data_IF_709675876725
#
_entry.id   IF_709675876725
#
_cell.length_a   1.000
_cell.length_b   1.000
_cell.length_c   1.000
_cell.angle_alpha   90.00
_cell.angle_beta   90.00
_cell.angle_gamma   90.00
#
_symmetry.space_group_name_H-M   'P 1'
#
loop_
_entity.id
_entity.type
_entity.pdbx_description
1 polymer ?
#
# COMPACT_ATOMS: atom_id res chain seq x y z
N UNK A 1 -11.22 2.24 -21.29
CA UNK A 1 -12.10 0.41 -21.38
C UNK A 1 -10.94 -0.41 -20.90
N UNK A 2 -9.91 -0.16 -20.70
CA UNK A 2 -8.59 -1.75 -20.52
C UNK A 2 -9.17 -1.70 -18.69
N UNK A 3 -8.96 -0.08 -18.16
CA UNK A 3 -9.39 -0.26 -16.68
C UNK A 3 -10.07 -0.68 -15.80
N UNK A 4 -11.36 -0.59 -16.57
CA UNK A 4 -12.68 -1.31 -15.93
C UNK A 4 -13.01 -2.72 -16.09
N UNK A 5 -11.86 -3.54 -16.65
CA UNK A 5 -12.48 -4.88 -16.46
C UNK A 5 -11.29 -5.54 -15.48
N UNK A 6 -9.96 -5.27 -15.30
CA UNK A 6 -9.75 -5.11 -14.06
C UNK A 6 -10.36 -5.06 -12.48
N UNK A 7 -10.98 -4.25 -12.50
CA UNK A 7 -12.11 -3.63 -10.87
C UNK A 7 -12.87 -4.93 -11.28
N UNK A 8 -13.74 -5.24 -12.09
CA UNK A 8 -14.68 -6.22 -12.44
C UNK A 8 -13.66 -7.48 -11.97
N UNK A 9 -12.98 -8.26 -12.42
CA UNK A 9 -11.98 -9.60 -12.05
C UNK A 9 -11.70 -9.62 -10.78
N UNK A 10 -11.01 -8.18 -10.20
CA UNK A 10 -11.23 -8.08 -8.66
C UNK A 10 -12.34 -8.66 -7.65
N UNK A 11 -13.91 -8.36 -8.53
CA UNK A 11 -14.44 -8.37 -7.11
C UNK A 11 -15.21 -10.10 -7.44
N UNK A 12 -14.46 -10.73 -8.45
CA UNK A 12 -14.92 -12.33 -8.68
C UNK A 12 -14.13 -13.22 -7.95
N UNK A 13 -14.15 -13.35 -6.54
CA UNK A 13 -12.74 -13.87 -5.56
C UNK A 13 -12.39 -15.97 -6.11
N UNK A 14 -12.44 -15.65 -7.37
CA UNK A 14 -11.85 -17.22 -8.05
C UNK A 14 -11.41 -17.17 -9.12
N UNK A 15 -10.51 -16.44 -9.76
CA UNK A 15 -10.07 -16.43 -10.79
C UNK A 15 -9.01 -15.89 -11.40
N UNK A 16 -7.84 -16.49 -11.32
CA UNK A 16 -6.24 -16.38 -12.26
C UNK A 16 -5.40 -16.03 -11.33
N UNK A 17 -4.29 -16.87 -11.07
CA UNK A 17 -3.27 -17.12 -11.22
C UNK A 17 -2.15 -15.90 -11.76
N UNK A 18 -2.57 -15.29 -12.45
CA UNK A 18 -1.98 -13.77 -13.09
C UNK A 18 -2.33 -12.89 -12.21
N UNK A 19 -2.97 -13.16 -11.68
CA UNK A 19 -3.81 -11.57 -10.86
C UNK A 19 -2.46 -11.36 -9.82
N UNK A 20 -2.42 -12.52 -8.94
CA UNK A 20 -1.66 -12.98 -7.94
C UNK A 20 -0.28 -12.46 -7.75
N UNK A 21 0.24 -13.11 -9.73
CA UNK A 21 1.48 -12.36 -9.70
C UNK A 21 1.63 -10.54 -10.18
N UNK A 22 0.38 -9.84 -10.50
CA UNK A 22 0.47 -8.80 -10.68
C UNK A 22 0.26 -7.90 -9.97
N UNK A 23 -0.34 -8.34 -8.55
CA UNK A 23 -0.22 -7.42 -7.60
C UNK A 23 0.57 -7.34 -6.88
N UNK A 24 1.72 -7.82 -6.32
CA UNK A 24 2.86 -6.95 -6.24
C UNK A 24 3.80 -5.75 -7.22
N UNK A 25 3.25 -6.20 -8.09
CA UNK A 25 3.77 -4.90 -9.28
C UNK A 25 3.08 -4.14 -9.26
N UNK A 26 1.66 -3.91 -8.90
CA UNK A 26 0.51 -2.89 -9.11
C UNK A 26 0.95 -2.13 -8.16
N UNK A 27 1.06 -2.40 -6.46
CA UNK A 27 1.24 -2.51 -5.71
C UNK A 27 2.59 -1.16 -5.59
N UNK A 28 4.09 -2.17 -5.59
CA UNK A 28 4.63 -1.48 -6.39
C UNK A 28 5.19 0.09 -7.27
N UNK A 29 4.43 0.09 -8.37
CA UNK A 29 4.04 0.96 -9.30
C UNK A 29 3.11 2.12 -8.26
N UNK A 30 2.45 1.47 -7.47
CA UNK A 30 1.69 2.83 -6.34
C UNK A 30 2.62 3.48 -5.18
N UNK A 31 3.37 2.70 -4.61
CA UNK A 31 4.40 3.19 -3.87
C UNK A 31 5.38 3.83 -4.47
N UNK A 32 5.71 3.81 -6.15
CA UNK A 32 6.65 5.04 -6.66
C UNK A 32 6.17 6.02 -7.14
N UNK A 33 4.63 5.62 -7.47
CA UNK A 33 4.52 6.94 -7.71
C UNK A 33 3.19 8.09 -6.80
N UNK A 34 3.05 7.56 -5.58
CA UNK A 34 2.39 8.74 -4.66
C UNK A 34 4.03 9.25 -4.12
N UNK A 35 5.37 9.10 -4.40
CA UNK A 35 6.47 9.98 -3.73
C UNK A 35 6.57 10.96 -5.03
N UNK A 36 5.85 12.17 -3.86
CA UNK A 36 5.69 13.62 -4.31
C UNK A 36 7.30 13.86 -4.32
N UNK A 37 7.85 15.26 -5.27
CA UNK A 37 8.97 15.84 -5.13
C UNK A 37 8.78 16.94 -3.83
N UNK A 38 10.35 16.91 -3.47
CA UNK A 38 10.25 18.29 -2.00
C UNK A 38 9.20 19.46 -2.78
N UNK A 39 9.70 20.35 -3.67
CA UNK A 39 8.95 21.26 -4.44
C UNK A 39 9.01 20.85 -6.18
N UNK A 40 8.40 21.89 -6.52
CA UNK A 40 7.74 21.96 -7.80
C UNK A 40 9.34 22.27 -8.60
N UNK A 41 9.71 23.35 -7.86
CA UNK A 41 11.22 23.23 -8.67
C UNK A 41 12.28 21.89 -8.59
N UNK A 42 11.95 20.94 -8.22
CA UNK A 42 12.82 19.53 -8.04
C UNK A 42 11.69 18.54 -8.61
N UNK A 43 10.93 19.18 -9.39
CA UNK A 43 10.10 17.63 -10.07
C UNK A 43 10.78 17.65 -11.15
N UNK A 44 10.26 16.80 -11.73
CA UNK A 44 11.36 16.17 -13.66
C UNK A 44 10.73 16.86 -14.56
N UNK A 45 11.14 17.30 -15.44
CA UNK A 45 10.72 18.08 -16.80
C UNK A 45 8.86 17.67 -17.13
N UNK A 46 8.90 17.05 -17.18
CA UNK A 46 7.17 16.62 -17.51
C UNK A 46 6.31 17.31 -16.58
N UNK A 47 6.63 16.48 -15.36
CA UNK A 47 5.79 17.09 -14.27
C UNK A 47 6.23 18.60 -14.26
N UNK A 48 7.09 19.12 -14.10
CA UNK A 48 6.49 20.95 -14.68
C UNK A 48 6.24 21.46 -15.61
N UNK A 49 6.66 20.87 -16.97
CA UNK A 49 5.67 20.64 -18.12
C UNK A 49 3.99 21.24 -18.04
N UNK A 50 3.96 20.09 -17.09
CA UNK A 50 2.07 19.47 -17.02
C UNK A 50 1.68 20.19 -15.66
N UNK A 51 2.41 21.02 -14.76
CA UNK A 51 2.15 21.32 -13.70
C UNK A 51 2.48 22.64 -13.33
N UNK A 52 1.75 24.12 -13.38
CA UNK A 52 1.94 24.91 -13.35
C UNK A 52 3.02 25.68 -11.76
N UNK A 53 2.44 25.38 -10.91
CA UNK A 53 3.37 25.83 -9.35
C UNK A 53 3.11 24.41 -8.42
N UNK A 54 3.46 24.95 -6.98
CA UNK A 54 3.32 24.19 -6.11
C UNK A 54 2.24 23.85 -5.25
N UNK A 55 1.17 24.75 -5.63
CA UNK A 55 -0.15 24.31 -4.64
C UNK A 55 -0.76 23.42 -6.46
N UNK A 56 -0.26 23.42 -7.12
CA UNK A 56 -1.23 22.47 -8.59
C UNK A 56 -0.61 21.61 -7.72
N UNK A 57 0.46 20.64 -7.62
CA UNK A 57 1.70 19.82 -7.37
C UNK A 57 1.12 19.68 -6.24
N UNK A 58 0.93 19.76 -5.41
CA UNK A 58 -0.02 19.01 -4.08
C UNK A 58 -1.48 19.02 -3.88
N UNK A 59 -1.77 19.44 -4.73
CA UNK A 59 -3.36 18.92 -5.28
C UNK A 59 -3.33 17.99 -6.11
N UNK A 60 -2.75 17.77 -7.34
CA UNK A 60 -2.34 16.32 -8.48
C UNK A 60 -1.79 15.39 -7.15
N UNK A 61 -0.96 15.83 -6.10
CA UNK A 61 -0.40 14.52 -5.65
C UNK A 61 -1.03 13.81 -4.56
N UNK A 62 -2.32 14.90 -3.86
CA UNK A 62 -3.67 14.46 -3.16
C UNK A 62 -4.18 13.80 -3.91
N UNK A 63 -4.78 14.00 -5.03
CA UNK A 63 -5.84 13.66 -5.60
C UNK A 63 -5.51 11.93 -6.71
N UNK A 64 -3.86 12.13 -6.71
CA UNK A 64 -3.26 10.46 -7.40
C UNK A 64 -3.55 9.60 -6.29
N UNK A 65 -2.73 9.71 -4.70
CA UNK A 65 -2.99 9.41 -3.47
C UNK A 65 -4.47 8.81 -3.09
N UNK A 66 -5.36 9.52 -3.26
CA UNK A 66 -6.82 8.96 -2.92
C UNK A 66 -7.40 8.10 -4.08
N UNK A 67 -6.73 8.04 -5.02
CA UNK A 67 -7.11 7.28 -6.59
C UNK A 67 -6.85 5.87 -6.55
N UNK A 68 -5.63 6.13 -6.07
CA UNK A 68 -4.38 4.77 -5.65
C UNK A 68 -4.33 4.37 -4.99
N UNK A 69 -4.85 5.28 -3.87
CA UNK A 69 -4.98 4.71 -2.48
C UNK A 69 -6.72 3.65 -2.43
N UNK A 70 -7.32 3.93 -3.20
CA UNK A 70 -9.06 2.88 -3.56
C UNK A 70 -8.79 2.09 -4.16
N UNK A 71 -7.47 1.97 -5.02
CA UNK A 71 -7.34 0.69 -6.34
C UNK A 71 -6.55 -0.01 -5.11
N UNK A 72 -5.63 0.23 -4.36
CA UNK A 72 -5.09 -0.57 -3.02
C UNK A 72 -5.83 -1.31 -1.99
N UNK A 73 -6.70 -0.18 -2.01
CA UNK A 73 -8.19 -1.60 -1.22
C UNK A 73 -8.89 -2.01 -1.55
N UNK A 74 -9.27 -2.12 -3.23
CA UNK A 74 -9.92 -3.15 -3.60
C UNK A 74 -9.20 -4.34 -4.03
N UNK A 75 -7.63 -4.15 -3.61
CA UNK A 75 -6.77 -5.26 -4.36
C UNK A 75 -6.73 -6.15 -2.89
N UNK A 76 -6.50 -5.06 -1.86
CA UNK A 76 -6.20 -6.12 -0.13
C UNK A 76 -7.43 -6.61 -0.15
N UNK A 77 -8.52 -5.90 -0.23
CA UNK A 77 -9.83 -6.48 -0.13
C UNK A 77 -10.21 -8.16 -1.17
N UNK A 78 -9.78 -8.25 -1.96
CA UNK A 78 -9.88 -9.26 -3.35
C UNK A 78 -8.87 -10.09 -2.39
N UNK A 79 -7.58 -10.12 -1.81
CA UNK A 79 -6.34 -10.74 -1.58
C UNK A 79 -5.46 -9.96 -0.77
N UNK A 80 -6.59 -10.44 0.90
CA UNK A 80 -5.88 -10.02 2.26
C UNK A 80 -4.61 -10.83 2.28
N UNK A 81 -4.54 -12.18 2.08
CA UNK A 81 -3.20 -12.66 2.46
C UNK A 81 -1.99 -12.17 1.77
N UNK A 82 -2.27 -11.64 0.63
CA UNK A 82 -1.21 -11.03 -0.27
C UNK A 82 -0.58 -9.99 -0.29
N UNK A 83 -1.95 -9.00 0.16
CA UNK A 83 -1.67 -7.47 0.98
C UNK A 83 -1.37 -7.47 1.89
N UNK A 84 -1.57 -8.46 2.82
CA UNK A 84 0.02 -8.66 4.03
C UNK A 84 0.99 -9.05 3.75
N UNK A 85 1.05 -9.63 3.35
CA UNK A 85 2.44 -10.75 3.13
C UNK A 85 3.44 -9.49 1.97
N UNK A 86 2.68 -8.49 1.00
CA UNK A 86 3.45 -7.40 0.70
C UNK A 86 3.82 -6.73 1.51
N UNK A 87 2.84 -6.12 2.71
CA UNK A 87 3.54 -5.14 3.34
C UNK A 87 4.39 -5.30 4.34
N UNK A 88 4.83 -6.59 4.65
CA UNK A 88 5.44 -7.17 5.59
C UNK A 88 6.95 -7.47 5.01
N UNK A 89 6.82 -7.85 3.14
CA UNK A 89 8.31 -7.61 2.67
C UNK A 89 8.42 -6.49 2.61
N UNK A 90 7.87 -5.57 2.20
CA UNK A 90 8.43 -4.16 1.97
C UNK A 90 8.65 -3.47 3.40
N UNK A 91 7.96 -3.86 4.40
CA UNK A 91 8.60 -3.05 5.51
C UNK A 91 9.56 -3.48 6.10
N UNK A 92 10.14 -4.81 5.75
CA UNK A 92 11.67 -5.71 6.35
C UNK A 92 12.61 -4.65 5.45
N UNK A 93 12.15 -4.93 3.50
CA UNK A 93 13.48 -4.23 2.93
C UNK A 93 13.48 -3.20 3.76
N UNK A 94 12.62 -2.05 3.56
CA UNK A 94 12.61 -0.28 4.20
C UNK A 94 13.56 -0.51 5.39
N UNK A 95 13.31 -1.41 6.46
CA UNK A 95 14.14 -1.59 7.65
C UNK A 95 15.43 -2.12 7.51
N UNK A 96 15.62 -3.02 6.11
CA UNK A 96 17.40 -3.24 5.87
C UNK A 96 18.12 -2.43 5.59
N UNK A 97 17.25 -2.04 4.52
CA UNK A 97 17.95 -0.65 3.35
C UNK A 97 18.19 0.92 4.36
N UNK A 98 17.64 0.85 5.38
CA UNK A 98 17.34 2.67 6.04
C UNK A 98 17.91 1.99 7.99
N UNK A 99 17.76 1.17 8.35
CA UNK A 99 17.88 0.33 9.62
C UNK A 99 18.77 0.16 10.02
N UNK A 100 19.67 -0.62 9.23
CA UNK A 100 21.60 -0.09 9.27
C UNK A 100 22.37 1.15 9.84
N UNK A 101 22.53 1.39 10.70
CA UNK A 101 23.17 2.32 11.02
C UNK A 101 24.75 2.70 10.14
N UNK A 102 25.31 2.07 9.03
CA UNK A 102 26.28 2.12 8.43
C UNK A 102 26.57 3.03 7.60
N UNK A 103 25.39 4.10 7.49
CA UNK A 103 25.82 5.24 6.74
C UNK A 103 26.09 6.77 7.00
N UNK A 104 26.80 5.98 8.45
CA UNK A 104 27.77 7.92 8.32
C UNK A 104 26.99 8.47 9.45
N UNK A 105 25.74 8.13 10.54
CA UNK A 105 25.04 8.51 11.03
C UNK A 105 25.42 9.15 12.23
N UNK A 106 26.75 9.24 12.43
CA UNK A 106 27.82 9.55 13.20
C UNK A 106 27.82 11.15 13.09
N UNK A 107 27.52 11.59 11.85
CA UNK A 107 27.53 13.13 11.83
C UNK A 107 26.87 14.00 11.43
N UNK A 108 25.93 13.38 10.62
CA UNK A 108 24.59 14.33 9.51
C UNK A 108 23.36 13.31 9.45
N UNK A 109 22.57 13.55 10.12
CA UNK A 109 20.86 13.33 8.99
C UNK A 109 20.38 12.06 10.46
N UNK A 110 19.55 12.88 11.36
CA UNK A 110 18.00 12.71 11.68
C UNK A 110 17.48 12.59 10.17
N UNK A 111 16.43 11.35 9.95
CA UNK A 111 15.32 11.03 9.08
C UNK A 111 14.44 12.39 9.01
N UNK A 112 15.07 13.55 8.51
CA UNK A 112 14.69 14.46 8.06
C UNK A 112 13.48 14.71 6.85
N UNK A 113 12.52 15.48 7.45
CA UNK A 113 11.33 15.71 6.30
C UNK A 113 11.58 15.47 4.53
N UNK A 114 13.15 15.74 4.09
CA UNK A 114 13.12 15.76 2.57
C UNK A 114 14.39 14.65 2.93
N UNK A 115 15.16 13.39 3.67
CA UNK A 115 15.43 12.92 3.35
C UNK A 115 14.77 11.48 2.24
N UNK A 116 15.01 10.93 1.74
CA UNK A 116 14.61 9.76 0.62
C UNK A 116 14.43 8.80 1.60
N UNK A 117 14.87 8.44 2.66
CA UNK A 117 14.24 7.21 3.69
C UNK A 117 12.60 7.79 4.23
N UNK A 118 12.95 9.24 4.58
CA UNK A 118 11.68 9.32 5.25
C UNK A 118 10.65 9.60 3.84
N UNK A 119 10.70 10.26 2.62
CA UNK A 119 9.65 10.04 1.57
C UNK A 119 9.39 8.46 1.49
N UNK A 120 10.25 7.29 1.45
CA UNK A 120 10.06 6.57 0.84
C UNK A 120 8.83 5.60 2.49
N UNK A 121 9.86 5.91 3.53
CA UNK A 121 8.92 5.75 4.79
C UNK A 121 7.08 6.20 4.96
N UNK A 122 7.24 7.51 4.99
CA UNK A 122 5.78 8.44 4.48
C UNK A 122 4.98 7.28 3.01
N UNK A 123 5.34 6.98 2.28
CA UNK A 123 4.82 6.30 0.91
C UNK A 123 4.05 5.15 1.06
N UNK A 124 5.05 4.53 1.84
CA UNK A 124 4.75 3.00 2.55
C UNK A 124 4.06 3.26 3.70
N UNK A 125 3.76 4.23 4.66
CA UNK A 125 2.82 4.20 5.46
C UNK A 125 1.19 4.44 4.73
N UNK A 126 1.30 5.28 3.98
CA UNK A 126 0.08 5.82 3.31
C UNK A 126 -0.20 4.62 2.32
N UNK A 127 0.14 3.65 1.67
CA UNK A 127 0.18 2.24 1.11
C UNK A 127 -0.32 1.47 2.09
N UNK A 128 0.53 0.98 2.52
CA UNK A 128 0.09 0.34 4.38
C UNK A 128 -1.42 0.94 5.32
N UNK A 129 -1.76 1.49 4.91
CA UNK A 129 -2.85 2.49 5.47
C UNK A 129 -4.24 1.89 4.85
N UNK A 130 -4.00 2.53 3.33
CA UNK A 130 -4.68 1.43 2.79
C UNK A 130 -4.86 0.48 2.50
N UNK A 131 -3.76 -0.46 2.28
CA UNK A 131 -3.95 -1.57 2.49
C UNK A 131 -4.71 -2.52 3.48
N UNK A 132 -4.39 -1.97 5.02
CA UNK A 132 -5.37 -2.10 6.44
C UNK A 132 -6.57 -2.06 6.24
N UNK A 133 -6.75 -0.58 5.93
CA UNK A 133 -8.60 -0.39 5.65
C UNK A 133 -9.01 -1.38 4.07
N UNK A 134 -8.68 -1.73 3.57
CA UNK A 134 -9.00 -2.90 2.37
C UNK A 134 -9.24 -3.73 3.02
N UNK A 135 -8.70 -4.70 4.14
CA UNK A 135 -8.59 -6.04 4.70
C UNK A 135 -9.95 -6.45 5.14
N UNK A 136 -10.82 -7.26 4.85
CA UNK A 136 -11.85 -7.30 5.62
C UNK A 136 -12.16 -7.53 6.90
N UNK A 137 -12.47 -7.15 8.20
CA UNK A 137 -12.25 -8.11 9.64
C UNK A 137 -12.39 -9.18 9.41
N UNK A 138 -13.29 -9.68 8.93
CA UNK A 138 -13.11 -11.53 8.74
C UNK A 138 -12.02 -12.33 8.47
N UNK A 139 -11.18 -11.50 7.73
CA UNK A 139 -9.95 -11.90 7.32
C UNK A 139 -8.85 -11.52 7.92
N UNK A 140 -8.98 -11.68 9.30
CA UNK A 140 -7.93 -10.82 9.86
C UNK A 140 -7.81 -12.33 11.30
N UNK A 141 -8.78 -12.95 11.36
CA UNK A 141 -9.30 -14.02 12.38
C UNK A 141 -8.57 -15.22 11.62
N UNK A 142 -7.59 -16.16 12.45
CA UNK A 142 -6.86 -17.33 11.77
C UNK A 142 -8.56 -18.61 11.79
N UNK A 143 -7.86 -19.53 11.45
CA UNK A 143 -8.88 -20.27 10.91
C UNK A 143 -9.46 -21.38 12.59
N UNK A 144 -8.33 -21.66 13.60
CA UNK A 144 -8.50 -21.51 14.78
C UNK A 144 -9.93 -21.11 15.68
N UNK A 145 -10.41 -19.64 15.35
CA UNK A 145 -11.03 -19.00 16.41
C UNK A 145 -12.04 -18.97 15.55
N UNK A 146 -12.28 -19.20 14.35
CA UNK A 146 -13.66 -19.02 13.68
C UNK A 146 -14.70 -20.65 13.98
N UNK A 147 -13.47 -21.65 14.10
CA UNK A 147 -13.64 -22.63 14.45
C UNK A 147 -14.12 -23.22 15.80
N UNK A 148 -13.76 -22.21 16.43
CA UNK A 148 -14.23 -22.23 18.17
C UNK A 148 -14.96 -21.79 18.15
N UNK A 149 -15.78 -20.78 17.81
CA UNK A 149 -17.05 -19.91 17.73
C UNK A 149 -18.49 -20.84 17.35
N UNK A 150 -18.10 -21.76 15.89
CA UNK A 150 -19.12 -22.82 15.55
C UNK A 150 -19.11 -23.62 16.41
N UNK A 151 -18.25 -23.99 17.11
CA UNK A 151 -18.26 -25.20 17.82
C UNK A 151 -18.97 -24.84 19.50
N UNK A 152 -18.71 -23.59 19.57
CA UNK A 152 -19.39 -23.05 20.90
C UNK A 152 -21.05 -22.57 20.49
N UNK A 153 -21.47 -22.37 19.33
CA UNK A 153 -22.68 -22.36 19.10
C UNK A 153 -23.55 -23.37 18.59
N UNK A 154 -23.23 -24.27 18.45
CA UNK A 154 -23.07 -25.94 17.95
C UNK A 154 -23.53 -26.47 19.36
N UNK A 155 -22.92 -26.16 20.54
CA UNK A 155 -23.10 -26.41 21.49
C UNK A 155 -24.42 -26.09 22.10
N UNK A 156 -24.53 -24.85 22.04
CA UNK A 156 -25.47 -23.71 23.09
C UNK A 156 -26.67 -24.10 22.36
N UNK A 157 -26.90 -24.84 21.16
CA UNK A 157 -28.08 -25.24 20.39
C UNK A 157 -28.53 -26.70 20.87
N UNK A 158 -27.85 -27.54 21.51
CA UNK A 158 -28.05 -29.11 22.19
C UNK A 158 -28.57 -28.77 23.54
N UNK A 159 -28.33 -27.81 24.25
CA UNK A 159 -28.64 -27.77 25.72
C UNK A 159 -30.37 -26.73 25.44
#
# INVERSE_FOLDING_TARGET
AMWTGLVRTIGHGNCCPHMALAVPHVLDNYLTKIIRPVSWSHANEATQADIADEDELVAFYGLLRGQLGGLAKQVAAAMPALAVQYAAERLWALLQDHGTPTDGLNEIGLATYHSTAWKRLEAFAIVLDQLIAGIPPGAYFTHTEQQQQQQQQQHDRKE
#
